data_IF_865338020961
#
_entry.id   IF_865338020961
#
_cell.length_a   1.000
_cell.length_b   1.000
_cell.length_c   1.000
_cell.angle_alpha   90.00
_cell.angle_beta   90.00
_cell.angle_gamma   90.00
#
_symmetry.space_group_name_H-M   'P 1'
#
loop_
_entity.id
_entity.type
_entity.pdbx_description
1 polymer ?
#
# COMPACT_ATOMS: atom_id res chain seq x y z
N UNK A 1 -8.98 -15.06 -0.48
CA UNK A 1 -8.63 -13.82 0.73
C UNK A 1 -9.63 -13.02 0.96
N UNK A 2 -10.12 -13.21 2.13
CA UNK A 2 -11.03 -12.79 3.16
C UNK A 2 -10.76 -11.82 4.08
N UNK A 3 -11.24 -10.19 4.54
CA UNK A 3 -10.90 -9.62 5.44
C UNK A 3 -12.42 -9.84 6.65
N UNK A 4 -12.16 -10.29 7.66
CA UNK A 4 -13.23 -10.30 8.67
C UNK A 4 -12.88 -9.42 9.77
N UNK A 5 -13.36 -8.28 10.03
CA UNK A 5 -14.01 -7.87 10.89
C UNK A 5 -13.97 -9.21 12.83
N UNK A 6 -13.15 -8.67 13.53
CA UNK A 6 -13.13 -9.43 14.90
C UNK A 6 -12.67 -8.36 16.14
N UNK A 7 -12.81 -9.04 17.00
CA UNK A 7 -13.00 -8.17 18.50
C UNK A 7 -11.43 -8.37 19.18
N UNK A 8 -10.84 -7.65 20.16
CA UNK A 8 -9.64 -7.32 20.32
C UNK A 8 -9.01 -8.28 21.37
N UNK A 9 -10.12 -9.28 21.63
CA UNK A 9 -10.24 -10.86 22.31
C UNK A 9 -9.86 -11.90 21.28
N UNK A 10 -10.40 -11.77 20.34
CA UNK A 10 -10.17 -12.75 18.87
C UNK A 10 -8.85 -12.81 18.51
N UNK A 11 -8.06 -11.68 18.36
CA UNK A 11 -7.03 -10.65 18.02
C UNK A 11 -5.94 -11.11 18.67
N UNK A 12 -6.18 -10.98 19.66
CA UNK A 12 -5.22 -11.64 20.98
C UNK A 12 -4.96 -13.53 21.06
N UNK A 13 -6.19 -14.06 20.60
CA UNK A 13 -5.68 -15.50 20.16
C UNK A 13 -4.91 -15.24 19.00
N UNK A 14 -4.50 -14.98 18.17
CA UNK A 14 -4.14 -14.83 17.29
C UNK A 14 -2.16 -15.61 17.70
N UNK A 15 -1.36 -16.09 16.95
CA UNK A 15 0.07 -16.22 17.56
C UNK A 15 0.80 -14.76 16.67
N UNK A 16 1.63 -14.17 17.88
CA UNK A 16 1.83 -12.98 17.54
C UNK A 16 2.74 -12.84 16.25
N UNK A 17 3.38 -13.93 16.06
CA UNK A 17 3.85 -14.30 14.88
C UNK A 17 3.00 -13.78 13.39
N UNK A 18 1.90 -14.54 13.73
CA UNK A 18 0.96 -14.05 12.56
C UNK A 18 0.11 -12.86 12.68
N UNK A 19 0.69 -11.91 13.56
CA UNK A 19 -0.33 -10.55 13.57
C UNK A 19 1.04 -9.84 12.84
N UNK A 20 0.38 -9.09 11.56
CA UNK A 20 1.22 -8.77 10.93
C UNK A 20 1.34 -7.24 10.69
N UNK A 21 0.53 -7.05 10.88
CA UNK A 21 -0.08 -5.30 11.08
C UNK A 21 -0.29 -5.23 12.87
N UNK A 22 0.49 -4.85 13.65
CA UNK A 22 0.04 -4.15 14.88
C UNK A 22 0.25 -2.83 15.42
N UNK A 23 -0.62 -2.18 16.17
CA UNK A 23 -0.82 -1.08 16.52
C UNK A 23 -1.13 -0.52 17.40
N UNK A 24 0.10 0.34 18.88
CA UNK A 24 -0.32 0.53 20.06
C UNK A 24 -2.01 1.36 19.72
N UNK A 25 -2.25 1.33 21.02
CA UNK A 25 -4.06 1.75 20.93
C UNK A 25 -4.94 1.43 19.64
N UNK A 26 -4.38 0.47 19.33
CA UNK A 26 -6.18 -0.10 17.78
C UNK A 26 -6.78 -0.05 18.65
N UNK A 27 -7.93 0.25 17.13
CA UNK A 27 -9.78 0.66 18.42
C UNK A 27 -10.33 -0.64 17.18
N UNK A 28 -9.37 -1.03 15.67
CA UNK A 28 -10.30 -1.98 15.34
C UNK A 28 -9.08 -3.08 14.97
N UNK A 29 -9.98 -4.31 14.75
CA UNK A 29 -9.02 -5.57 14.47
C UNK A 29 -9.69 -6.01 13.66
N UNK A 30 -9.04 -7.38 12.60
CA UNK A 30 -9.49 -8.20 11.79
C UNK A 30 -8.71 -8.90 11.46
N UNK A 31 -9.38 -10.12 11.30
CA UNK A 31 -8.29 -11.72 10.52
C UNK A 31 -8.34 -11.55 9.25
N UNK A 32 -7.70 -11.93 8.51
CA UNK A 32 -6.84 -12.26 7.02
C UNK A 32 -7.21 -13.50 6.95
N UNK A 33 -8.13 -14.15 6.37
CA UNK A 33 -8.29 -15.79 5.77
C UNK A 33 -7.55 -16.06 4.32
N UNK A 34 -6.36 -16.10 4.17
CA UNK A 34 -5.73 -16.84 2.92
C UNK A 34 -6.18 -17.85 2.52
N UNK A 35 -7.16 -18.47 2.35
CA UNK A 35 -8.06 -19.85 1.55
C UNK A 35 -7.35 -20.89 2.32
N UNK A 36 -6.03 -21.41 2.29
CA UNK A 36 -5.49 -22.14 2.52
C UNK A 36 -4.51 -22.14 3.74
N UNK A 37 -3.66 -20.45 4.59
CA UNK A 37 -2.89 -20.67 5.58
C UNK A 37 -3.29 -20.46 6.56
N UNK A 38 -2.69 -20.49 8.02
CA UNK A 38 -2.88 -19.87 8.86
C UNK A 38 -3.82 -18.74 9.13
N UNK A 39 -4.89 -18.11 9.86
CA UNK A 39 -5.28 -16.67 10.17
C UNK A 39 -4.38 -15.65 10.26
N UNK A 40 -4.43 -14.59 9.45
CA UNK A 40 -3.06 -13.54 9.92
C UNK A 40 -4.14 -12.80 10.84
N UNK A 41 -3.52 -11.45 11.71
CA UNK A 41 -4.21 -10.61 12.29
C UNK A 41 -3.82 -9.37 12.11
N UNK A 42 -4.95 -8.28 11.53
CA UNK A 42 -4.76 -6.75 11.31
C UNK A 42 -4.79 -6.49 12.50
N UNK A 43 -4.43 -4.95 13.02
CA UNK A 43 -5.21 -4.16 13.62
C UNK A 43 -4.60 -2.72 13.44
N UNK A 44 -5.68 -1.51 13.26
CA UNK A 44 -5.46 -0.27 12.94
C UNK A 44 -5.98 0.74 13.86
N UNK A 45 -5.77 2.02 14.13
CA UNK A 45 -6.32 3.09 14.88
C UNK A 45 -7.53 3.86 14.48
N UNK A 46 -7.56 3.57 13.01
CA UNK A 46 -8.49 4.63 12.06
C UNK A 46 -10.23 4.13 12.20
N UNK A 47 -10.76 4.76 12.75
CA UNK A 47 -12.51 4.50 12.43
C UNK A 47 -12.84 4.32 10.93
N UNK A 48 -12.52 5.24 10.21
CA UNK A 48 -12.77 5.67 8.85
C UNK A 48 -11.86 5.03 7.59
N UNK A 49 -10.61 4.81 7.77
CA UNK A 49 -9.82 3.64 6.92
C UNK A 49 -10.32 2.64 7.32
N UNK A 50 -10.06 1.54 6.18
CA UNK A 50 -10.19 -0.43 6.03
C UNK A 50 -9.01 -0.51 5.48
N UNK A 51 -8.41 -1.53 5.58
CA UNK A 51 -7.16 -2.07 5.35
C UNK A 51 -7.01 -2.16 3.72
N UNK A 52 -6.45 -1.78 2.81
CA UNK A 52 -6.03 -1.93 1.23
C UNK A 52 -5.26 -3.61 1.32
N UNK A 53 -5.81 -4.46 0.31
CA UNK A 53 -5.22 -5.47 0.22
C UNK A 53 -5.31 -5.31 -1.70
N UNK A 54 -3.95 -5.46 -1.88
CA UNK A 54 -3.66 -5.89 -3.62
C UNK A 54 -2.47 -6.78 -3.66
N UNK A 55 -2.59 -7.89 -4.93
CA UNK A 55 -1.94 -8.82 -4.86
C UNK A 55 -1.02 -8.31 -6.01
N UNK A 56 0.29 -8.86 -6.13
CA UNK A 56 1.20 -8.82 -7.12
C UNK A 56 0.33 -9.37 -8.33
N UNK A 57 0.99 -9.02 -10.07
CA UNK A 57 0.18 -9.31 -11.19
C UNK A 57 0.32 -10.90 -11.39
N UNK A 58 1.43 -11.45 -10.55
CA UNK A 58 1.32 -12.89 -10.29
C UNK A 58 0.78 -13.87 -9.57
N UNK A 59 0.19 -12.79 -9.09
CA UNK A 59 -0.28 -13.69 -7.43
C UNK A 59 -0.03 -14.13 -6.65
N UNK A 60 2.18 -13.95 -6.31
CA UNK A 60 3.03 -14.54 -5.28
C UNK A 60 2.96 -13.83 -3.86
N UNK A 61 2.49 -12.13 -4.19
CA UNK A 61 2.79 -11.40 -3.02
C UNK A 61 1.79 -10.55 -2.93
N UNK A 62 1.25 -10.51 -1.40
CA UNK A 62 -0.22 -9.81 -1.15
C UNK A 62 0.24 -8.62 -0.35
N UNK A 63 0.28 -7.56 -1.05
CA UNK A 63 0.64 -5.92 -0.52
C UNK A 63 -0.54 -5.48 0.28
N UNK A 64 -0.83 -5.37 1.88
CA UNK A 64 -1.20 -4.93 2.23
C UNK A 64 -1.08 -3.95 3.62
N UNK A 65 -1.83 -2.51 3.28
CA UNK A 65 -1.79 -1.03 3.94
C UNK A 65 -2.75 -0.64 4.51
N UNK A 66 -2.53 -0.21 5.83
CA UNK A 66 -3.58 0.41 6.56
C UNK A 66 -2.58 1.73 7.67
N UNK A 67 -3.49 2.58 7.58
CA UNK A 67 -3.01 3.81 8.78
C UNK A 67 -1.45 3.86 8.20
N UNK A 68 -0.74 4.06 9.02
CA UNK A 68 0.71 4.20 8.58
C UNK A 68 2.04 2.93 8.79
N UNK A 69 1.17 2.05 8.09
CA UNK A 69 1.71 0.65 7.99
C UNK A 69 1.74 -0.19 6.73
N UNK A 70 2.71 -0.90 5.87
CA UNK A 70 2.45 -1.58 4.79
C UNK A 70 3.29 -2.59 4.83
N UNK A 71 2.78 -3.84 4.65
CA UNK A 71 3.38 -5.13 4.43
C UNK A 71 3.06 -5.80 3.22
N UNK A 72 4.44 -6.41 3.01
CA UNK A 72 4.12 -7.79 1.62
C UNK A 72 4.54 -9.03 2.46
N UNK A 73 3.45 -9.89 1.90
CA UNK A 73 3.54 -10.96 2.33
C UNK A 73 3.68 -11.97 1.41
N UNK A 74 4.65 -13.02 1.36
CA UNK A 74 5.11 -14.40 0.37
C UNK A 74 4.30 -15.31 0.38
N UNK A 75 2.88 -15.09 -0.27
CA UNK A 75 1.96 -16.56 -0.08
C UNK A 75 2.41 -18.08 -0.33
N UNK A 76 3.34 -17.91 -0.79
CA UNK A 76 3.86 -19.09 -1.01
C UNK A 76 4.97 -19.64 -0.02
N UNK A 77 5.62 -18.44 0.69
CA UNK A 77 6.76 -18.95 1.88
C UNK A 77 5.88 -18.85 3.41
N UNK A 78 4.51 -18.21 2.58
CA UNK A 78 3.94 -17.38 4.43
C UNK A 78 4.91 -16.19 5.13
N UNK A 79 5.55 -15.42 4.40
CA UNK A 79 6.59 -14.70 5.14
C UNK A 79 6.67 -13.30 4.61
N UNK A 80 6.24 -12.39 5.66
CA UNK A 80 6.76 -10.82 5.35
C UNK A 80 8.11 -10.96 4.82
N UNK A 81 7.87 -10.19 3.78
CA UNK A 81 9.28 -9.83 2.80
C UNK A 81 9.55 -8.17 2.73
N UNK A 82 8.41 -7.72 2.94
CA UNK A 82 8.30 -6.30 3.61
C UNK A 82 7.35 -5.86 4.79
N UNK A 83 8.03 -4.98 5.74
CA UNK A 83 7.65 -4.78 6.85
C UNK A 83 7.62 -3.54 6.88
N UNK A 84 7.09 -2.39 6.55
CA UNK A 84 7.35 -0.90 6.80
C UNK A 84 6.45 0.22 6.84
N UNK A 85 6.65 1.38 8.23
CA UNK A 85 6.21 2.24 8.51
C UNK A 85 6.24 3.02 8.06
N UNK A 86 5.16 4.17 7.18
CA UNK A 86 5.26 5.44 6.71
C UNK A 86 5.09 6.43 7.53
N UNK A 87 5.19 7.41 6.75
CA UNK A 87 5.39 8.96 7.33
C UNK A 87 3.52 9.06 7.14
N UNK A 88 2.17 8.91 6.02
CA UNK A 88 1.40 9.39 6.08
C UNK A 88 0.53 8.30 5.89
N UNK A 89 -0.97 8.55 6.07
CA UNK A 89 -1.82 7.22 5.63
C UNK A 89 -1.51 6.47 4.27
N UNK A 90 -1.48 5.35 4.32
CA UNK A 90 -2.04 4.76 2.68
C UNK A 90 -3.02 4.94 2.16
N UNK A 91 -3.33 5.62 0.84
CA UNK A 91 -4.26 6.16 0.36
C UNK A 91 -4.64 5.32 -1.13
N UNK A 92 -3.54 4.61 -1.38
CA UNK A 92 -3.61 3.15 -2.75
C UNK A 92 -2.33 2.32 -2.94
N UNK A 93 -2.91 0.93 -3.58
CA UNK A 93 -1.65 0.45 -3.76
C UNK A 93 -2.03 -0.08 -5.01
N UNK A 94 -0.88 -0.17 -6.05
CA UNK A 94 -1.30 -0.30 -7.46
C UNK A 94 -0.38 -1.20 -7.64
N UNK A 95 -0.41 -2.56 -8.37
CA UNK A 95 0.31 -3.55 -8.66
C UNK A 95 0.50 -3.38 -10.49
N UNK A 96 1.96 -3.69 -10.96
CA UNK A 96 2.01 -4.23 -12.14
C UNK A 96 3.01 -5.42 -12.41
N UNK A 97 3.31 -5.50 -13.47
CA UNK A 97 4.45 -6.75 -13.80
C UNK A 97 5.73 -6.71 -13.33
N UNK A 98 6.02 -5.32 -13.47
CA UNK A 98 7.45 -4.93 -13.30
C UNK A 98 7.59 -3.93 -12.01
N UNK A 99 6.39 -3.20 -11.48
CA UNK A 99 6.58 -3.31 -10.10
C UNK A 99 5.27 -3.12 -9.29
N UNK A 100 5.54 -2.38 -7.82
CA UNK A 100 4.04 -2.08 -6.98
C UNK A 100 4.12 -0.49 -6.71
N UNK A 101 3.13 0.11 -6.98
CA UNK A 101 3.29 1.71 -6.16
C UNK A 101 2.57 1.79 -5.50
N UNK A 102 2.95 2.46 -3.98
CA UNK A 102 2.38 2.64 -3.27
C UNK A 102 2.13 3.74 -2.98
N UNK A 103 0.57 4.80 -3.08
CA UNK A 103 0.42 5.80 -2.95
C UNK A 103 0.10 5.97 -1.07
N UNK A 104 0.84 7.37 -0.27
CA UNK A 104 0.52 7.49 0.87
C UNK A 104 -0.13 8.88 0.27
N UNK A 105 -0.70 9.38 1.46
CA UNK A 105 -1.28 11.28 1.55
C UNK A 105 -0.37 11.96 1.34
N UNK A 106 1.14 11.68 1.57
CA UNK A 106 2.17 12.71 1.21
C UNK A 106 3.36 12.31 0.87
N UNK A 107 3.43 10.76 0.09
CA UNK A 107 4.46 10.22 -0.32
C UNK A 107 3.83 9.00 -1.68
N UNK A 108 4.91 9.15 -2.69
CA UNK A 108 4.39 8.06 -3.31
C UNK A 108 5.60 6.94 -2.94
N UNK A 109 5.74 5.80 -2.94
CA UNK A 109 6.72 4.69 -2.94
C UNK A 109 6.87 3.82 -4.26
N UNK A 110 7.92 3.75 -4.67
CA UNK A 110 8.16 2.68 -5.88
C UNK A 110 8.67 1.11 -5.24
N UNK A 111 7.85 0.39 -5.74
CA UNK A 111 9.10 -1.11 -5.47
C UNK A 111 9.11 -2.01 -6.48
N UNK A 112 10.39 -2.43 -6.93
CA UNK A 112 10.74 -3.33 -8.07
C UNK A 112 10.12 -4.59 -7.71
N UNK A 113 10.38 -5.10 -8.60
CA UNK A 113 9.10 -6.85 -8.82
C UNK A 113 9.98 -7.39 -7.86
N UNK A 114 11.20 -7.67 -6.93
CA UNK A 114 12.21 -8.38 -6.05
C UNK A 114 11.79 -7.60 -4.29
N UNK A 115 10.74 -6.42 -4.41
CA UNK A 115 10.15 -5.83 -3.67
C UNK A 115 11.17 -5.04 -2.85
N UNK A 116 12.25 -4.75 -3.68
CA UNK A 116 13.58 -3.11 -2.71
C UNK A 116 12.67 -2.21 -3.27
N UNK A 117 12.70 -1.30 -2.17
CA UNK A 117 12.46 0.50 -2.67
C UNK A 117 13.19 0.56 -3.75
N UNK A 118 12.96 1.18 -5.32
CA UNK A 118 13.15 1.83 -6.01
C UNK A 118 13.33 3.50 -5.98
N UNK A 119 12.42 4.06 -5.43
CA UNK A 119 12.44 5.47 -5.16
C UNK A 119 11.04 5.94 -4.20
N UNK A 120 11.79 6.95 -3.72
CA UNK A 120 10.36 7.30 -2.64
C UNK A 120 10.23 8.86 -2.71
N UNK A 121 8.90 9.76 -3.01
CA UNK A 121 8.73 10.72 -3.59
C UNK A 121 7.76 11.67 -2.39
N UNK A 122 8.33 12.96 -2.27
CA UNK A 122 7.60 13.40 -1.21
C UNK A 122 6.00 13.79 -2.51
N UNK A 123 4.98 14.14 -1.81
CA UNK A 123 4.02 14.99 -3.01
C UNK A 123 3.86 16.51 -2.63
N UNK A 124 3.50 17.69 -3.53
CA UNK A 124 3.77 18.84 -2.73
C UNK A 124 2.04 19.33 -2.48
N UNK A 125 1.33 18.16 -2.13
CA UNK A 125 -0.08 18.13 -1.58
C UNK A 125 -0.82 16.74 -1.45
N UNK A 126 -1.81 16.22 -0.58
CA UNK A 126 -2.60 15.04 -0.48
C UNK A 126 -2.97 14.25 -1.34
N UNK A 127 -2.07 13.20 -1.77
CA UNK A 127 -2.47 12.28 -2.65
C UNK A 127 -3.58 11.94 -2.40
N UNK A 128 -4.58 11.82 -3.62
CA UNK A 128 -6.24 11.21 -3.69
C UNK A 128 -6.19 10.00 -4.76
N UNK A 129 -5.28 9.65 -5.59
CA UNK A 129 -5.78 8.41 -6.34
C UNK A 129 -3.93 8.54 -7.28
N UNK A 130 -3.96 7.73 -7.85
CA UNK A 130 -2.91 6.95 -8.79
C UNK A 130 -3.48 5.78 -9.89
N UNK A 131 -2.83 6.55 -11.00
CA UNK A 131 -3.27 5.66 -12.23
C UNK A 131 -1.98 5.55 -13.02
N UNK A 132 -2.08 4.10 -14.03
CA UNK A 132 -0.31 3.61 -14.25
C UNK A 132 -1.08 3.69 -16.03
N UNK A 133 -0.47 4.67 -17.06
CA UNK A 133 -1.10 4.58 -18.56
C UNK A 133 0.50 4.22 -19.01
N UNK A 134 0.56 2.75 -19.56
CA UNK A 134 2.27 2.80 -20.22
C UNK A 134 3.20 3.19 -18.96
N UNK A 135 4.03 4.01 -19.46
CA UNK A 135 5.18 4.09 -18.60
C UNK A 135 5.06 5.57 -17.60
N UNK A 136 3.48 6.29 -18.19
CA UNK A 136 3.12 7.56 -17.29
C UNK A 136 2.41 6.93 -15.74
N UNK A 137 3.04 7.14 -14.79
CA UNK A 137 2.18 6.89 -13.65
C UNK A 137 1.46 8.71 -13.05
N UNK A 138 0.07 8.54 -13.60
CA UNK A 138 -0.57 10.00 -12.86
C UNK A 138 -1.17 10.02 -11.51
N UNK A 139 -0.61 10.94 -10.74
CA UNK A 139 -0.89 11.09 -9.25
C UNK A 139 -1.98 12.26 -9.22
N UNK A 140 -3.38 11.80 -9.16
CA UNK A 140 -3.95 12.85 -8.60
C UNK A 140 -3.91 13.59 -7.17
N UNK A 141 -3.89 14.78 -6.86
CA UNK A 141 -4.21 15.83 -5.34
C UNK A 141 -5.10 15.78 -5.76
N UNK A 142 -5.59 16.47 -3.93
CA UNK A 142 -6.65 16.33 -3.17
C UNK A 142 -7.24 17.62 -4.11
N UNK A 143 -6.46 19.07 -3.97
CA UNK A 143 -6.36 19.78 -4.54
C UNK A 143 -6.71 20.18 -6.41
N UNK A 144 -7.22 19.16 -6.93
CA UNK A 144 -7.86 18.85 -8.40
C UNK A 144 -6.63 19.35 -9.38
N UNK A 145 -4.92 19.32 -8.94
CA UNK A 145 -3.90 19.12 -9.86
C UNK A 145 -3.42 17.49 -9.84
N UNK A 146 -2.81 17.27 -10.81
CA UNK A 146 -2.30 16.15 -11.28
C UNK A 146 -0.62 16.35 -11.71
N UNK A 147 0.44 15.17 -11.07
CA UNK A 147 1.45 15.15 -11.49
C UNK A 147 1.68 13.87 -12.14
N UNK A 148 2.67 13.97 -13.11
CA UNK A 148 2.99 12.89 -14.53
C UNK A 148 4.70 12.09 -13.67
N UNK A 149 4.58 11.05 -13.45
CA UNK A 149 6.03 10.67 -12.95
C UNK A 149 6.21 9.52 -14.36
N UNK A 150 7.36 9.23 -14.74
CA UNK A 150 7.86 8.47 -15.59
C UNK A 150 8.60 7.57 -14.51
N UNK A 151 7.59 6.00 -14.94
CA UNK A 151 8.08 5.10 -13.62
C UNK A 151 9.39 4.51 -14.13
N UNK A 152 9.94 4.86 -15.48
CA UNK A 152 11.15 3.88 -15.90
C UNK A 152 12.29 4.86 -15.29
N UNK A 153 12.12 6.43 -15.08
CA UNK A 153 13.33 7.42 -14.67
C UNK A 153 12.65 7.51 -13.07
N UNK A 154 12.04 7.54 -12.40
CA UNK A 154 11.27 7.85 -11.60
C UNK A 154 11.28 9.41 -11.64
N UNK A 155 11.20 9.96 -11.95
CA UNK A 155 11.32 11.60 -12.58
C UNK A 155 9.50 12.01 -12.58
N UNK A 156 9.56 13.01 -12.22
CA UNK A 156 8.08 14.03 -12.81
C UNK A 156 8.73 14.46 -13.61
N UNK A 157 7.48 14.69 -14.70
CA UNK A 157 7.49 15.38 -15.78
C UNK A 157 7.23 16.64 -15.51
N UNK A 158 7.82 17.68 -16.05
CA UNK A 158 7.26 19.71 -15.93
C UNK A 158 5.94 18.81 -16.33
N UNK A 159 4.82 19.83 -16.10
CA UNK A 159 3.35 20.24 -16.56
C UNK A 159 4.00 20.82 -17.86
N UNK A 160 3.55 19.93 -18.97
CA UNK A 160 3.47 20.39 -20.24
C UNK A 160 2.96 22.01 -20.32
N UNK A 161 3.54 23.22 -20.23
CA UNK A 161 2.96 24.61 -20.25
C UNK A 161 1.80 24.76 -21.54
N UNK A 162 0.76 24.32 -21.37
CA UNK A 162 0.16 24.95 -22.44
C UNK A 162 0.58 26.07 -23.20
N UNK A 163 1.26 25.63 -24.27
CA UNK A 163 1.88 26.86 -24.99
C UNK A 163 0.61 27.58 -25.92
N UNK A 164 -0.16 28.64 -24.78
CA UNK A 164 -1.74 29.61 -25.55
C UNK A 164 -0.65 30.34 -26.04
N UNK A 165 0.01 29.92 -27.90
CA UNK A 165 -0.20 30.85 -28.85
C UNK A 165 -1.43 30.66 -29.65
#
# INVERSE_FOLDING_TARGET
>A
MKIQLIDESQFKQIKGIRQIIVHDHARKFASLDLDNLETLGLSWRSDLIEPLIMLSSDHSIAWIGVDQQLVALDLEQEKISVALPLNSNVVQILTSTSLTIVLTELELLLFNSDRSIRSIKGLPDIGSEILLQGTNLIVNLLEGNSLILDIETGIFKEPAMASFF
#
